data_IF_741346950512
#
_entry.id   IF_741346950512
#
_cell.length_a   1.000
_cell.length_b   1.000
_cell.length_c   1.000
_cell.angle_alpha   90.00
_cell.angle_beta   90.00
_cell.angle_gamma   90.00
#
_symmetry.space_group_name_H-M   'P 1'
#
loop_
_entity.id
_entity.type
_entity.pdbx_description
1 polymer ?
#
# COMPACT_ATOMS: atom_id res chain seq x y z
N UNK A 1 -0.63 11.36 -2.58
CA UNK A 1 -0.99 11.21 -1.73
C UNK A 1 -0.73 9.60 -1.14
N UNK A 2 -2.02 9.21 -0.49
CA UNK A 2 -2.60 8.00 -0.18
C UNK A 2 -1.50 6.87 -0.36
N UNK A 3 -1.43 6.30 -1.30
CA UNK A 3 -0.28 5.14 -1.16
C UNK A 3 0.87 5.34 -1.68
N UNK A 4 1.25 6.53 -2.27
CA UNK A 4 2.69 6.93 -2.75
C UNK A 4 3.07 7.98 -1.47
N UNK A 5 1.99 8.23 -0.32
CA UNK A 5 2.99 9.18 0.61
C UNK A 5 4.26 8.76 1.22
N UNK A 6 4.89 7.25 0.96
CA UNK A 6 6.16 7.04 1.41
C UNK A 6 7.26 7.71 0.81
N UNK A 7 7.21 7.78 -0.71
CA UNK A 7 8.23 8.66 -1.30
C UNK A 7 8.85 9.22 -0.89
N UNK A 8 8.23 10.16 0.04
CA UNK A 8 8.57 11.87 0.57
C UNK A 8 9.59 11.37 1.91
N UNK A 9 9.73 10.11 2.08
CA UNK A 9 10.43 9.75 3.64
C UNK A 9 11.44 8.47 3.61
N UNK A 10 12.17 8.07 1.92
CA UNK A 10 12.90 7.31 1.53
C UNK A 10 14.24 7.88 0.76
N UNK A 11 15.25 7.26 0.66
CA UNK A 11 15.64 8.23 -0.67
C UNK A 11 16.87 6.39 -0.65
N UNK A 12 17.27 6.38 -2.52
CA UNK A 12 17.38 5.22 -2.60
C UNK A 12 16.70 4.14 -2.20
N UNK A 13 15.76 4.16 -2.51
CA UNK A 13 14.85 3.09 -2.26
C UNK A 13 13.77 3.12 -3.24
N UNK A 14 13.41 1.23 -3.56
CA UNK A 14 11.92 1.42 -4.60
C UNK A 14 11.23 0.24 -2.85
N UNK A 15 10.00 1.10 -2.91
CA UNK A 15 8.48 0.50 -1.93
C UNK A 15 8.27 -0.37 -3.17
N UNK A 16 7.54 -1.64 -2.91
CA UNK A 16 6.66 -2.81 -3.65
C UNK A 16 5.71 -2.92 -2.52
N UNK A 17 4.70 -2.55 -3.38
CA UNK A 17 3.21 -2.95 -2.97
C UNK A 17 2.52 -3.93 -3.44
N UNK A 18 2.18 -5.28 -3.48
CA UNK A 18 2.17 -6.56 -4.22
C UNK A 18 1.06 -7.29 -3.21
N UNK A 19 0.85 -6.91 -2.02
CA UNK A 19 -0.22 -8.20 -1.25
C UNK A 19 -1.24 -7.38 -0.32
N UNK A 20 -2.31 -6.53 -1.22
CA UNK A 20 -2.89 -5.56 -0.12
C UNK A 20 -3.82 -6.03 0.18
N UNK A 21 -4.49 -5.70 0.80
CA UNK A 21 -5.79 -6.34 1.64
C UNK A 21 -6.74 -5.99 0.62
N UNK A 22 -8.36 -6.77 0.23
CA UNK A 22 -8.98 -6.65 -0.14
C UNK A 22 -9.56 -5.16 -0.74
N UNK A 23 -9.96 -4.41 -1.80
CA UNK A 23 -9.78 -2.91 -1.78
C UNK A 23 -11.84 -2.99 -1.27
N UNK A 24 -11.72 -2.23 -0.47
CA UNK A 24 -13.31 -2.14 0.24
C UNK A 24 -14.00 -1.52 -0.90
N UNK A 25 -15.33 -2.23 -0.82
CA UNK A 25 -16.96 -1.66 -1.81
C UNK A 25 -17.15 0.19 -1.91
N UNK A 26 -16.58 0.59 -0.75
CA UNK A 26 -15.99 2.33 -0.80
C UNK A 26 -15.44 2.44 -2.09
N UNK A 27 -14.64 2.15 -2.23
CA UNK A 27 -13.44 2.55 -3.25
C UNK A 27 -13.32 2.35 -4.78
N UNK A 28 -14.08 1.07 -4.54
CA UNK A 28 -14.56 0.97 -5.63
C UNK A 28 -16.20 1.24 -6.21
N UNK A 29 -16.66 1.61 -5.68
CA UNK A 29 -17.66 2.65 -6.30
C UNK A 29 -17.37 4.02 -6.06
N UNK A 30 -16.09 4.54 -5.45
CA UNK A 30 -15.98 5.80 -5.89
C UNK A 30 -14.79 5.93 -7.67
N UNK A 31 -14.16 4.95 -7.61
CA UNK A 31 -13.88 4.47 -8.78
C UNK A 31 -14.88 4.06 -10.04
N UNK A 32 -15.96 3.80 -9.89
CA UNK A 32 -16.57 3.35 -10.60
C UNK A 32 -17.78 4.91 -11.30
N UNK A 33 -18.09 5.22 -10.59
CA UNK A 33 -18.99 6.80 -10.47
C UNK A 33 -17.60 7.72 -10.95
N UNK A 34 -16.78 8.01 -10.12
CA UNK A 34 -15.99 8.41 -10.82
C UNK A 34 -15.32 8.67 -11.62
N UNK A 35 -14.69 7.27 -12.32
CA UNK A 35 -14.18 7.06 -14.07
C UNK A 35 -12.71 7.55 -13.46
N UNK A 36 -11.95 7.65 -12.59
CA UNK A 36 -10.90 7.99 -12.22
C UNK A 36 -9.99 6.85 -12.49
N UNK A 37 -8.53 6.96 -12.93
CA UNK A 37 -7.92 5.85 -13.52
C UNK A 37 -7.14 5.44 -11.63
N UNK A 38 -6.96 3.79 -11.70
CA UNK A 38 -6.82 3.20 -10.70
C UNK A 38 -5.25 3.83 -10.29
N UNK A 39 -4.28 4.12 -11.54
CA UNK A 39 -3.30 5.05 -10.48
C UNK A 39 -3.12 5.89 -9.81
N UNK A 40 -4.50 7.34 -10.53
CA UNK A 40 -4.71 8.32 -9.27
C UNK A 40 -5.31 7.84 -8.30
N UNK A 41 -6.40 6.88 -8.23
CA UNK A 41 -6.75 6.37 -7.06
C UNK A 41 -6.01 6.06 -6.05
N UNK A 42 -4.75 4.85 -6.35
CA UNK A 42 -4.17 4.67 -5.59
C UNK A 42 -2.59 5.92 -4.70
N UNK A 43 -2.91 6.96 -5.65
CA UNK A 43 -2.26 8.63 -5.18
C UNK A 43 -3.11 8.92 -4.32
N UNK A 44 -4.37 9.83 -4.34
CA UNK A 44 -5.32 10.50 -3.73
C UNK A 44 -6.00 9.28 -2.34
N UNK A 45 -6.51 8.56 -2.66
CA UNK A 45 -7.35 7.55 -1.53
C UNK A 45 -5.55 6.33 -0.82
N UNK A 46 -6.78 5.96 0.12
CA UNK A 46 -5.99 4.59 0.98
C UNK A 46 -5.62 3.50 0.63
N UNK A 47 -7.07 3.34 -0.34
CA UNK A 47 -7.89 1.99 -1.00
C UNK A 47 -7.75 0.92 0.10
N UNK A 48 -7.95 1.26 1.62
CA UNK A 48 -8.14 0.12 2.36
C UNK A 48 -7.24 0.10 3.50
N UNK A 49 -6.20 0.42 3.22
CA UNK A 49 -5.02 0.23 4.26
C UNK A 49 -4.37 1.81 4.46
N UNK A 50 -4.32 2.77 5.62
CA UNK A 50 -4.02 3.93 6.18
C UNK A 50 -2.89 3.81 7.24
N UNK A 51 -2.64 2.69 7.58
CA UNK A 51 -1.02 2.64 8.42
C UNK A 51 -0.20 1.41 7.88
N UNK A 52 0.44 1.96 7.86
CA UNK A 52 1.64 1.13 7.09
C UNK A 52 3.02 1.13 8.38
N UNK A 53 3.82 0.00 8.46
CA UNK A 53 4.95 -0.48 9.42
C UNK A 53 5.92 -0.53 8.80
N UNK A 54 7.22 -0.10 8.28
CA UNK A 54 8.42 -0.39 8.50
C UNK A 54 9.18 -0.94 9.42
N UNK A 55 9.31 -2.37 9.01
CA UNK A 55 10.13 -3.53 10.29
C UNK A 55 10.74 -4.10 9.72
N UNK A 56 11.93 -5.18 10.16
CA UNK A 56 12.23 -6.92 10.21
C UNK A 56 11.27 -7.57 9.92
N UNK A 57 11.07 -8.50 9.04
CA UNK A 57 10.54 -9.57 8.39
C UNK A 57 10.28 -9.96 9.69
N UNK A 58 11.38 -10.21 10.35
CA UNK A 58 11.10 -11.34 11.92
C UNK A 58 10.09 -10.86 12.69
N UNK A 59 9.27 -9.70 12.88
CA UNK A 59 8.88 -9.16 13.56
C UNK A 59 7.59 -9.19 13.23
N UNK A 60 6.91 -9.15 11.89
CA UNK A 60 5.71 -8.72 11.28
C UNK A 60 4.42 -9.45 11.78
N UNK A 61 4.83 -10.70 11.74
CA UNK A 61 3.94 -11.37 12.10
C UNK A 61 3.50 -10.98 13.79
N UNK A 62 4.30 -10.80 14.86
CA UNK A 62 3.74 -9.79 15.94
C UNK A 62 2.74 -8.80 15.62
N UNK A 63 3.17 -8.05 14.93
CA UNK A 63 2.46 -6.53 14.71
C UNK A 63 1.16 -7.23 14.13
N UNK A 64 1.10 -7.74 13.34
CA UNK A 64 -0.37 -8.74 13.14
C UNK A 64 -1.34 -9.44 14.00
N UNK A 65 -0.49 -10.43 14.88
CA UNK A 65 -1.28 -10.59 16.04
C UNK A 65 -1.81 -8.96 16.61
N UNK A 66 -0.97 -8.37 17.15
CA UNK A 66 -1.41 -7.23 17.90
C UNK A 66 -2.68 -6.96 17.48
N UNK A 67 -2.57 -6.41 16.36
CA UNK A 67 -3.42 -5.56 14.93
C UNK A 67 -5.03 -6.43 15.32
N UNK A 68 -4.44 -7.90 15.12
CA UNK A 68 -5.72 -8.94 14.91
C UNK A 68 -6.38 -8.79 16.52
N UNK A 69 -5.26 -8.57 17.39
CA UNK A 69 -6.42 -8.33 18.80
C UNK A 69 -7.15 -7.03 19.21
N UNK A 70 -6.82 -6.11 18.26
CA UNK A 70 -7.85 -4.84 18.22
C UNK A 70 -9.01 -5.33 17.18
N UNK A 71 -9.10 -6.61 16.70
CA UNK A 71 -10.24 -6.71 15.04
C UNK A 71 -10.07 -5.70 14.24
N UNK A 72 -8.39 -5.50 13.86
CA UNK A 72 -8.04 -4.78 12.67
C UNK A 72 -7.14 -5.92 11.62
N UNK A 73 -7.89 -6.19 10.83
CA UNK A 73 -6.75 -7.08 9.94
C UNK A 73 -5.61 -6.56 9.09
N UNK A 74 -4.26 -7.16 9.45
CA UNK A 74 -2.92 -7.01 8.86
C UNK A 74 -2.20 -7.76 8.23
N UNK A 75 -1.66 -7.51 7.26
CA UNK A 75 -0.50 -8.23 6.80
C UNK A 75 0.54 -7.42 6.27
N UNK A 76 1.85 -8.39 5.66
CA UNK A 76 2.81 -7.95 4.87
C UNK A 76 2.04 -7.53 3.56
N UNK A 77 2.00 -5.95 3.24
CA UNK A 77 1.89 -5.24 1.87
C UNK A 77 2.27 -5.31 0.88
N UNK A 78 3.87 -5.75 0.98
CA UNK A 78 4.81 -5.60 0.23
C UNK A 78 5.93 -5.74 1.25
N UNK A 79 7.77 -5.11 0.00
CA UNK A 79 8.53 -4.88 0.87
C UNK A 79 9.59 -3.65 0.13
N UNK A 80 10.55 -3.38 0.50
CA UNK A 80 11.47 -2.28 0.29
C UNK A 80 13.38 -2.60 -0.23
N UNK A 81 13.35 -2.50 -1.33
CA UNK A 81 14.64 -3.04 -1.80
C UNK A 81 15.18 -1.58 -2.31
N UNK A 82 16.43 -1.72 -2.01
CA UNK A 82 17.78 -0.63 -2.75
C UNK A 82 17.55 0.12 -3.99
N UNK A 83 17.26 0.87 -4.87
CA UNK A 83 17.31 1.56 -5.74
C UNK A 83 18.03 2.72 -6.03
N UNK A 84 18.25 3.34 -6.94
CA UNK A 84 18.84 4.36 -7.37
C UNK A 84 17.39 5.28 -7.57
N UNK A 85 17.58 6.33 -6.68
CA UNK A 85 15.95 7.19 -6.56
C UNK A 85 15.23 7.10 -5.50
N UNK A 86 13.89 7.64 -5.33
CA UNK A 86 12.68 7.47 -4.57
C UNK A 86 11.87 6.81 -5.69
N UNK A 87 11.50 5.16 -5.37
CA UNK A 87 10.23 4.66 -6.25
C UNK A 87 8.88 4.07 -5.38
N UNK A 88 7.60 3.86 -6.15
CA UNK A 88 7.02 3.42 -5.46
C UNK A 88 6.07 2.16 -6.71
N UNK A 89 6.30 1.25 -6.66
CA UNK A 89 5.79 0.38 -7.17
C UNK A 89 4.25 -0.45 -6.66
N UNK A 90 3.18 -0.12 -7.32
CA UNK A 90 2.07 -0.98 -6.77
C UNK A 90 1.52 -1.89 -8.18
N UNK A 91 1.34 -3.07 -7.23
CA UNK A 91 1.28 -4.43 -8.46
C UNK A 91 -0.60 -5.04 -7.37
N UNK A 92 -1.13 -5.04 -8.02
CA UNK A 92 -2.35 -5.27 -7.74
C UNK A 92 -3.24 -6.23 -9.10
N UNK A 93 -4.72 -6.48 -9.23
CA UNK A 93 -5.97 -7.40 -10.19
C UNK A 93 -5.92 -6.19 -11.00
N UNK A 94 -5.93 -4.83 -10.65
CA UNK A 94 -6.07 -3.84 -11.47
C UNK A 94 -5.32 -3.70 -11.93
N UNK A 95 -4.29 -3.68 -12.45
CA UNK A 95 -2.90 -3.75 -12.79
C UNK A 95 -1.39 -3.60 -12.22
N UNK A 96 -0.40 -2.74 -12.55
CA UNK A 96 0.85 -2.58 -12.39
C UNK A 96 1.06 -1.12 -12.18
N UNK A 97 1.35 -0.27 -11.31
CA UNK A 97 1.36 1.12 -11.16
C UNK A 97 3.14 1.46 -10.56
N UNK A 98 3.85 2.49 -11.14
CA UNK A 98 4.70 3.20 -11.01
C UNK A 98 4.89 4.90 -11.26
N UNK A 99 5.65 5.10 -9.72
CA UNK A 99 5.46 6.72 -9.55
C UNK A 99 6.57 6.90 -8.44
#
# INVERSE_FOLDING_TARGET
>A
GGQTKVSKFVQNKRIVKNNFLPIPPLFEMIQKESGTSWKEMYQVFNMGQRLEVYLDEKHAQMVIDISKSFGIDAQICGYVEEAEGEHVRIETENGTFEY
#
